data_IF_536358382415
#
_entry.id   IF_536358382415
#
_cell.length_a   1.000
_cell.length_b   1.000
_cell.length_c   1.000
_cell.angle_alpha   90.00
_cell.angle_beta   90.00
_cell.angle_gamma   90.00
#
_symmetry.space_group_name_H-M   'P 1'
#
loop_
_entity.id
_entity.type
_entity.pdbx_description
1 polymer ?
#
# COMPACT_ATOMS: atom_id res chain seq x y z
N UNK A 1 -43.92 41.73 -16.34
CA UNK A 1 -43.69 41.50 -14.98
C UNK A 1 -42.35 40.73 -15.08
N UNK A 2 -41.01 40.70 -15.66
CA UNK A 2 -39.89 39.57 -15.31
C UNK A 2 -39.21 39.50 -14.33
N UNK A 3 -39.50 38.16 -13.71
CA UNK A 3 -38.86 38.00 -12.19
C UNK A 3 -37.65 37.69 -12.61
N UNK A 4 -36.54 38.12 -12.29
CA UNK A 4 -35.05 37.41 -12.33
C UNK A 4 -35.17 36.97 -11.21
N UNK A 5 -34.13 35.62 -11.63
CA UNK A 5 -33.69 34.79 -10.79
C UNK A 5 -32.37 35.30 -10.00
N UNK A 6 -31.96 35.51 -8.97
CA UNK A 6 -30.65 35.96 -8.52
C UNK A 6 -29.42 34.66 -9.02
N UNK A 7 -28.47 35.43 -9.70
CA UNK A 7 -27.41 34.25 -10.06
C UNK A 7 -26.92 33.28 -8.79
N UNK A 8 -26.80 32.06 -9.36
CA UNK A 8 -26.40 31.07 -8.48
C UNK A 8 -24.67 31.38 -8.03
N UNK A 9 -24.15 31.81 -6.82
CA UNK A 9 -23.00 31.95 -5.98
C UNK A 9 -22.20 30.61 -6.58
N UNK A 10 -21.40 30.40 -8.05
CA UNK A 10 -20.55 29.52 -7.77
C UNK A 10 -19.34 29.39 -6.02
N UNK A 11 -19.62 28.16 -5.85
CA UNK A 11 -18.99 27.84 -4.42
C UNK A 11 -18.02 27.41 -4.87
N UNK A 12 -16.70 28.61 -4.33
CA UNK A 12 -15.49 27.99 -4.74
C UNK A 12 -14.95 26.90 -4.30
N UNK A 13 -14.61 25.70 -5.40
CA UNK A 13 -14.26 24.35 -4.92
C UNK A 13 -12.89 24.39 -4.00
N UNK A 14 -12.34 25.61 -4.67
CA UNK A 14 -10.78 24.90 -3.63
C UNK A 14 -10.70 25.37 -2.00
N UNK A 15 -11.54 26.06 -1.36
CA UNK A 15 -11.18 25.96 -0.05
C UNK A 15 -11.97 25.17 0.64
N UNK A 16 -12.94 24.29 0.10
CA UNK A 16 -13.42 22.69 0.92
C UNK A 16 -12.84 21.80 1.14
N UNK A 17 -11.22 21.87 -0.06
CA UNK A 17 -10.84 20.59 0.78
C UNK A 17 -9.44 20.69 1.25
N UNK A 18 -9.11 21.44 2.20
CA UNK A 18 -8.70 21.68 3.61
C UNK A 18 -9.24 21.19 4.36
N UNK A 19 -10.00 20.54 4.94
CA UNK A 19 -10.69 19.62 5.82
C UNK A 19 -9.84 17.95 5.48
N UNK A 20 -8.80 18.14 6.45
CA UNK A 20 -7.85 16.57 6.25
C UNK A 20 -8.67 15.57 5.91
N UNK A 21 -8.75 15.02 4.61
CA UNK A 21 -8.81 13.91 3.64
C UNK A 21 -8.75 12.78 4.54
N UNK A 22 -9.31 11.41 4.74
CA UNK A 22 -9.04 10.68 5.71
C UNK A 22 -8.08 9.68 4.26
N UNK A 23 -6.96 9.34 4.51
CA UNK A 23 -6.26 8.60 3.35
C UNK A 23 -6.53 6.97 3.85
N UNK A 24 -6.65 6.37 3.01
CA UNK A 24 -6.80 5.06 2.75
C UNK A 24 -5.59 3.93 2.32
N UNK A 25 -5.05 3.39 3.45
CA UNK A 25 -3.50 2.71 3.53
C UNK A 25 -3.85 1.38 3.52
N UNK A 26 -3.39 0.56 2.38
CA UNK A 26 -3.65 -0.32 2.38
C UNK A 26 -2.22 -1.68 1.91
N UNK A 27 -2.58 -2.96 2.42
CA UNK A 27 -1.11 -3.77 2.75
C UNK A 27 -1.93 -4.73 1.75
N UNK A 28 -0.82 -5.23 0.92
CA UNK A 28 -1.49 -6.38 0.01
C UNK A 28 -0.77 -7.70 0.70
N UNK A 29 -1.50 -9.02 0.68
CA UNK A 29 -1.63 -9.53 0.86
C UNK A 29 -2.62 -11.10 0.99
N UNK A 30 -2.83 -11.91 1.27
CA UNK A 30 -3.38 -13.61 0.89
C UNK A 30 -4.08 -14.11 2.34
N UNK A 31 -5.20 -13.90 2.66
CA UNK A 31 -5.75 -14.19 4.20
C UNK A 31 -5.57 -15.75 4.29
N UNK A 32 -5.45 -16.51 5.68
CA UNK A 32 -5.13 -17.29 5.73
C UNK A 32 -3.63 -17.53 7.07
N UNK A 33 -3.56 -17.93 7.76
CA UNK A 33 -2.56 -18.13 8.63
C UNK A 33 -1.42 -18.89 7.81
N UNK A 34 -1.71 -20.00 6.42
CA UNK A 34 -0.59 -20.32 5.85
C UNK A 34 -0.04 -19.34 5.05
N UNK A 35 -0.02 -18.26 4.60
CA UNK A 35 0.43 -16.87 3.88
C UNK A 35 0.83 -15.94 5.50
N UNK A 36 0.95 -15.60 6.19
CA UNK A 36 0.49 -15.32 7.17
C UNK A 36 2.26 -14.34 7.24
N UNK A 37 3.40 -15.17 6.83
CA UNK A 37 4.57 -14.96 7.44
C UNK A 37 5.42 -15.84 5.40
N UNK A 38 4.44 -14.95 4.60
CA UNK A 38 5.09 -15.32 3.32
C UNK A 38 5.62 -13.96 2.95
N UNK A 39 6.50 -14.12 1.77
CA UNK A 39 6.93 -12.28 1.20
C UNK A 39 5.60 -11.86 0.09
N UNK A 40 4.96 -12.32 0.28
CA UNK A 40 3.64 -12.07 -0.27
C UNK A 40 2.34 -10.96 0.54
N UNK A 41 2.91 -11.20 1.83
CA UNK A 41 2.28 -10.65 2.80
C UNK A 41 2.90 -10.04 3.26
N UNK A 42 4.33 -9.61 2.45
CA UNK A 42 4.74 -8.15 3.16
C UNK A 42 3.92 -6.65 3.18
N UNK A 43 3.25 -6.68 2.19
CA UNK A 43 2.00 -5.50 2.86
C UNK A 43 1.42 -5.55 3.48
N UNK A 44 0.73 -6.74 4.15
CA UNK A 44 0.26 -6.74 5.59
C UNK A 44 0.70 -6.93 6.81
N UNK A 45 1.79 -7.43 6.71
CA UNK A 45 2.73 -7.30 7.66
C UNK A 45 3.55 -5.61 7.77
N UNK A 46 3.24 -4.84 6.57
CA UNK A 46 3.73 -3.42 7.44
C UNK A 46 2.48 -2.78 7.79
N UNK A 47 0.93 -2.90 7.47
CA UNK A 47 -0.03 -2.55 7.74
C UNK A 47 -0.39 -2.93 9.70
N UNK A 48 0.28 -4.19 9.65
CA UNK A 48 0.13 -4.33 11.21
C UNK A 48 1.12 -3.94 11.97
N UNK A 49 2.60 -3.63 11.30
CA UNK A 49 3.58 -2.29 12.06
C UNK A 49 2.93 -1.05 12.37
N UNK A 50 2.55 -0.60 11.22
CA UNK A 50 1.79 0.71 11.70
C UNK A 50 0.37 0.35 12.79
N UNK A 51 -0.23 -0.12 12.76
CA UNK A 51 -1.22 -0.57 13.59
C UNK A 51 -0.87 -0.64 14.64
N UNK A 52 0.58 -1.07 15.21
CA UNK A 52 1.07 -1.88 16.56
C UNK A 52 1.80 -0.11 16.82
N UNK A 53 2.32 0.69 16.06
CA UNK A 53 2.73 1.93 16.38
C UNK A 53 1.83 2.87 16.79
N UNK A 54 0.71 2.72 16.18
CA UNK A 54 -0.65 3.57 16.49
C UNK A 54 -1.64 2.76 17.91
N UNK A 55 -0.84 1.76 18.18
CA UNK A 55 -1.50 1.05 19.14
C UNK A 55 -3.14 0.39 19.19
N UNK A 56 -3.27 0.34 17.95
CA UNK A 56 -4.87 -0.26 16.96
C UNK A 56 -4.43 -1.58 16.76
N UNK A 57 -5.77 -2.24 16.78
CA UNK A 57 -6.08 -3.50 16.16
C UNK A 57 -6.57 -3.69 14.88
N UNK A 58 -6.30 -4.11 13.74
CA UNK A 58 -7.16 -4.31 12.29
C UNK A 58 -7.71 -5.59 12.31
N UNK A 59 -9.29 -5.19 12.71
CA UNK A 59 -10.37 -6.36 13.23
C UNK A 59 -11.09 -6.21 12.48
N UNK A 60 -11.31 -4.40 12.37
CA UNK A 60 -12.88 -4.09 11.93
C UNK A 60 -13.52 -4.54 10.78
N UNK A 61 -14.10 -5.41 10.47
CA UNK A 61 -15.10 -5.52 8.47
C UNK A 61 -15.01 -5.45 8.19
N UNK A 62 -14.88 -4.41 6.91
CA UNK A 62 -15.56 -3.19 5.97
C UNK A 62 -15.03 -3.27 4.63
N UNK A 63 -15.88 -3.45 3.59
CA UNK A 63 -15.15 -3.32 2.07
C UNK A 63 -14.35 -4.48 1.72
N UNK A 64 -14.83 -5.48 2.33
CA UNK A 64 -13.64 -7.13 2.37
C UNK A 64 -12.74 -7.00 2.65
N UNK A 65 -12.44 -6.15 3.29
CA UNK A 65 -11.13 -5.88 4.64
C UNK A 65 -11.06 -6.29 5.99
N UNK A 66 -10.03 -6.50 6.56
CA UNK A 66 -9.70 -6.16 8.22
C UNK A 66 -9.37 -4.45 7.89
N UNK A 67 -9.98 -3.89 9.57
CA UNK A 67 -9.65 -2.37 8.86
C UNK A 67 -9.62 -1.76 10.63
N UNK A 68 -9.14 -0.69 10.78
CA UNK A 68 -8.32 0.12 11.83
C UNK A 68 -8.75 1.80 11.06
N UNK A 69 -9.22 2.36 11.81
CA UNK A 69 -9.18 3.92 12.18
C UNK A 69 -8.34 3.90 13.08
N UNK A 70 -6.92 5.19 12.59
CA UNK A 70 -6.45 5.68 13.13
C UNK A 70 -6.05 7.38 12.76
N UNK A 71 -5.19 7.60 13.48
CA UNK A 71 -4.00 8.43 13.32
C UNK A 71 -2.48 8.43 13.00
N UNK A 72 -2.30 8.62 11.68
CA UNK A 72 -0.35 8.18 11.69
C UNK A 72 -0.12 9.69 11.18
N UNK A 73 1.06 10.15 11.90
CA UNK A 73 2.12 11.83 11.52
C UNK A 73 1.32 12.68 11.71
N UNK A 74 0.00 12.52 12.45
CA UNK A 74 -1.51 13.78 12.42
C UNK A 74 -2.36 13.78 12.01
N UNK A 75 -2.23 12.63 10.84
CA UNK A 75 -3.06 12.62 9.53
C UNK A 75 -4.22 11.38 9.53
N UNK A 76 -5.87 11.45 9.89
CA UNK A 76 -6.67 10.45 9.60
C UNK A 76 -6.21 9.54 8.91
N UNK A 77 -6.25 7.94 9.08
CA UNK A 77 -5.90 6.81 8.41
C UNK A 77 -7.06 5.60 8.40
N UNK A 78 -7.19 5.10 7.12
CA UNK A 78 -7.95 3.84 7.38
C UNK A 78 -7.13 3.20 7.05
N UNK A 79 -5.95 2.31 7.81
CA UNK A 79 -5.61 0.88 7.52
C UNK A 79 -6.88 -0.17 6.76
N UNK A 80 -6.22 -1.28 6.29
CA UNK A 80 -6.79 -2.54 5.84
C UNK A 80 -5.85 -3.37 4.83
N UNK A 81 -6.33 -4.39 4.81
CA UNK A 81 -5.66 -5.17 4.96
C UNK A 81 -7.01 -6.54 4.27
N UNK A 82 -6.91 -6.59 2.73
CA UNK A 82 -8.25 -7.28 1.71
C UNK A 82 -8.29 -8.76 2.23
N UNK A 83 -9.71 -9.26 2.50
CA UNK A 83 -9.84 -10.80 3.21
C UNK A 83 -10.00 -11.04 1.42
N UNK A 84 -10.10 -10.98 0.51
CA UNK A 84 -10.09 -11.49 -0.50
C UNK A 84 -8.64 -11.93 -1.29
N UNK A 85 -8.46 -13.14 -1.99
CA UNK A 85 -7.09 -13.50 -2.33
C UNK A 85 -6.45 -11.86 -3.37
N UNK A 86 -4.81 -12.46 -3.56
CA UNK A 86 -4.49 -11.42 -4.47
C UNK A 86 -4.72 -10.77 -5.72
N UNK A 87 -5.42 -11.52 -6.53
CA UNK A 87 -5.88 -11.22 -7.89
C UNK A 87 -7.14 -10.40 -7.71
N UNK A 88 -7.65 -10.79 -6.42
CA UNK A 88 -8.97 -9.70 -6.33
C UNK A 88 -9.03 -8.70 -5.00
N UNK A 89 -7.97 -8.18 -4.87
CA UNK A 89 -7.07 -7.10 -3.74
C UNK A 89 -8.20 -5.80 -3.97
N UNK A 90 -8.15 -5.52 -6.08
CA UNK A 90 -9.24 -4.54 -6.52
C UNK A 90 -10.50 -4.17 -5.90
N UNK A 91 -10.81 -5.36 -5.66
CA UNK A 91 -12.50 -5.01 -5.47
C UNK A 91 -12.87 -5.01 -3.69
N UNK A 92 -11.60 -4.75 -2.58
CA UNK A 92 -12.03 -4.69 -1.65
C UNK A 92 -11.45 -2.82 -1.76
N UNK A 93 -11.07 -2.51 -2.12
CA UNK A 93 -9.86 -1.39 -2.39
C UNK A 93 -11.01 -0.28 -3.18
N UNK A 94 -11.80 -0.86 -4.17
CA UNK A 94 -12.76 0.01 -5.01
C UNK A 94 -14.27 0.35 -3.52
N UNK A 95 -14.25 -0.60 -3.01
CA UNK A 95 -15.34 -0.88 -2.38
C UNK A 95 -15.16 0.52 -1.04
N UNK A 96 -13.96 0.65 -0.52
CA UNK A 96 -13.37 1.19 0.71
C UNK A 96 -13.47 2.84 -0.07
N UNK A 97 -12.55 2.58 -1.61
CA UNK A 97 -12.50 4.23 -1.34
C UNK A 97 -14.23 4.70 -2.01
N UNK A 98 -15.35 3.79 -2.29
CA UNK A 98 -16.31 4.22 -2.77
C UNK A 98 -17.23 4.53 -0.83
N UNK A 99 -17.27 4.05 -0.30
CA UNK A 99 -17.57 3.87 1.00
C UNK A 99 -17.68 4.97 1.59
N UNK A 100 -15.99 5.59 1.71
CA UNK A 100 -15.33 6.66 2.30
C UNK A 100 -15.43 8.01 1.75
N UNK A 101 -15.76 7.78 0.20
CA UNK A 101 -16.23 8.62 -0.55
C UNK A 101 -14.47 9.59 -1.50
N UNK A 102 -13.47 8.54 -1.18
CA UNK A 102 -12.37 9.05 -1.73
C UNK A 102 -12.11 8.68 -2.94
N UNK A 103 -11.00 9.71 -3.38
CA UNK A 103 -10.53 9.40 -4.84
C UNK A 103 -9.03 9.10 -4.55
N UNK A 104 -8.66 8.13 -5.60
CA UNK A 104 -7.48 7.79 -5.87
C UNK A 104 -6.00 8.65 -5.31
N UNK A 105 -6.40 9.72 -5.26
CA UNK A 105 -5.38 10.76 -4.71
C UNK A 105 -5.07 10.22 -3.32
N UNK A 106 -5.73 9.72 -2.12
CA UNK A 106 -6.03 9.35 -1.46
C UNK A 106 -5.92 7.62 -0.86
N UNK A 107 -5.26 7.13 -2.25
CA UNK A 107 -4.81 5.47 -1.95
C UNK A 107 -3.47 5.28 -1.73
N UNK A 108 -3.02 4.92 -1.00
CA UNK A 108 -1.76 4.21 -0.85
C UNK A 108 -1.47 3.09 -0.51
N UNK A 109 -0.74 2.14 -1.26
CA UNK A 109 -0.80 0.64 -1.37
C UNK A 109 0.96 0.38 -1.08
N UNK A 110 1.01 -0.50 -0.03
CA UNK A 110 2.19 -1.35 0.38
C UNK A 110 2.22 -2.89 -0.66
N UNK A 111 2.95 -3.52 -0.93
CA UNK A 111 3.02 -4.47 -1.81
C UNK A 111 4.67 -5.04 -1.86
N UNK A 112 4.74 -5.93 -1.99
CA UNK A 112 5.92 -6.99 -2.21
C UNK A 112 6.80 -6.21 -3.70
N UNK A 113 7.68 -6.50 -3.65
CA UNK A 113 8.71 -6.16 -4.87
C UNK A 113 9.99 -7.21 -5.38
N UNK A 114 9.65 -8.25 -6.15
CA UNK A 114 10.20 -9.09 -6.46
C UNK A 114 12.06 -8.40 -6.85
N UNK A 115 11.90 -7.50 -7.87
CA UNK A 115 12.78 -6.57 -8.58
C UNK A 115 13.57 -5.65 -7.80
N UNK A 116 12.94 -5.37 -6.27
CA UNK A 116 14.29 -4.68 -5.73
C UNK A 116 14.37 -5.45 -4.35
N UNK A 117 15.86 -4.88 -4.55
CA UNK A 117 16.62 -5.93 -3.11
C UNK A 117 15.97 -6.21 -1.75
N UNK A 118 15.86 -7.10 -0.77
CA UNK A 118 15.74 -7.07 0.64
C UNK A 118 15.77 -5.73 1.23
N UNK A 119 15.67 -5.44 2.16
CA UNK A 119 16.02 -4.29 2.72
C UNK A 119 16.11 -2.53 1.98
N UNK A 120 15.23 -2.89 1.16
CA UNK A 120 14.90 -1.33 -0.30
C UNK A 120 13.56 -1.00 0.16
N UNK A 121 13.24 0.53 0.29
CA UNK A 121 11.42 0.68 -0.17
C UNK A 121 12.01 1.78 -1.71
N UNK A 122 10.62 1.25 -2.36
CA UNK A 122 11.10 2.26 -3.56
C UNK A 122 9.14 3.16 -4.00
N UNK A 123 9.08 3.99 -3.82
CA UNK A 123 8.04 5.18 -3.80
C UNK A 123 7.57 5.58 -5.42
N UNK A 124 6.22 4.96 -5.36
CA UNK A 124 5.84 5.84 -6.64
C UNK A 124 4.53 6.08 -7.26
N UNK A 125 4.40 7.47 -7.50
CA UNK A 125 2.89 8.26 -7.64
C UNK A 125 2.10 7.07 -8.98
N UNK A 126 2.72 6.69 -9.80
CA UNK A 126 1.85 5.38 -10.99
C UNK A 126 3.35 4.43 -11.25
N UNK A 127 2.19 4.07 -12.02
CA UNK A 127 2.90 2.98 -12.57
C UNK A 127 2.55 1.62 -13.25
N UNK A 128 3.17 0.67 -14.10
CA UNK A 128 2.70 -1.10 -14.19
C UNK A 128 2.71 -1.82 -13.40
N UNK A 129 1.71 -2.51 -13.01
CA UNK A 129 2.04 -4.08 -12.25
C UNK A 129 2.95 -4.61 -12.20
N UNK A 130 3.26 -4.56 -13.08
CA UNK A 130 5.29 -5.37 -13.62
C UNK A 130 5.23 -7.09 -12.70
N UNK A 131 3.76 -7.20 -13.09
CA UNK A 131 3.37 -8.59 -12.67
C UNK A 131 2.67 -9.11 -11.81
N UNK A 132 2.32 -8.06 -10.59
CA UNK A 132 2.03 -8.21 -9.31
C UNK A 132 0.49 -8.42 -9.64
N UNK A 133 0.22 -9.22 -9.11
CA UNK A 133 -1.11 -9.65 -9.40
C UNK A 133 -2.53 -8.91 -8.47
N UNK A 134 -2.21 -8.33 -7.53
CA UNK A 134 -3.14 -7.57 -6.91
C UNK A 134 -2.49 -6.02 -7.15
N UNK A 135 -1.92 -5.65 -7.78
CA UNK A 135 -1.66 -4.40 -8.60
C UNK A 135 -2.68 -4.49 -9.92
N UNK A 136 -2.03 -5.55 -10.41
CA UNK A 136 -3.19 -5.60 -11.56
C UNK A 136 -4.75 -5.52 -11.30
N UNK A 137 -5.00 -6.46 -10.48
CA UNK A 137 -6.28 -5.93 -9.99
C UNK A 137 -6.71 -5.00 -9.37
N UNK A 138 -5.57 -3.64 -8.53
CA UNK A 138 -6.73 -2.81 -8.60
C UNK A 138 -6.70 -1.77 -9.33
N UNK A 139 -5.41 -1.77 -10.43
CA UNK A 139 -5.65 -1.39 -11.35
C UNK A 139 -6.46 -1.62 -12.36
N UNK A 140 -6.94 -2.67 -12.62
CA UNK A 140 -7.94 -3.20 -13.45
C UNK A 140 -9.24 -2.69 -13.14
N UNK A 141 -9.86 -2.73 -11.58
CA UNK A 141 -10.72 -2.52 -10.85
C UNK A 141 -11.16 -0.82 -11.10
N UNK A 142 -10.09 0.05 -10.92
CA UNK A 142 -10.14 0.99 -10.48
C UNK A 142 -10.06 1.49 -12.25
N UNK A 143 -9.59 1.28 -12.87
CA UNK A 143 -9.31 2.00 -14.72
C UNK A 143 -8.09 2.99 -14.62
N UNK A 144 -7.46 2.54 -13.64
CA UNK A 144 -6.32 3.58 -13.61
C UNK A 144 -5.21 3.09 -12.79
N UNK A 145 -3.96 3.42 -13.32
CA UNK A 145 -2.59 3.41 -12.99
C UNK A 145 -2.20 4.60 -11.58
N UNK A 146 -2.81 5.74 -11.67
CA UNK A 146 -2.51 6.64 -10.92
C UNK A 146 -2.83 6.73 -9.43
N UNK A 147 -2.26 5.90 -8.72
CA UNK A 147 -2.29 6.00 -7.25
C UNK A 147 -1.20 5.43 -6.57
N UNK A 148 -0.75 6.48 -5.59
CA UNK A 148 0.48 5.95 -4.58
C UNK A 148 0.93 4.91 -4.26
N UNK A 149 2.00 4.09 -4.16
CA UNK A 149 2.18 3.04 -4.30
C UNK A 149 3.40 2.84 -3.18
N UNK A 150 3.42 2.25 -2.24
CA UNK A 150 5.50 2.17 -1.54
C UNK A 150 5.64 0.04 -1.65
N UNK A 151 6.42 0.13 -2.39
CA UNK A 151 6.94 -0.64 -3.06
C UNK A 151 8.00 -1.60 -2.26
N UNK A 152 7.85 -2.58 -1.41
CA UNK A 152 8.79 -2.77 -0.68
C UNK A 152 9.82 -4.58 -1.03
N UNK A 153 11.19 -3.73 -1.11
CA UNK A 153 11.89 -5.00 -1.68
C UNK A 153 11.99 -6.24 -0.79
N UNK A 154 11.61 -7.40 -1.54
CA UNK A 154 11.85 -8.97 -0.64
C UNK A 154 12.95 -9.34 -1.11
N UNK A 155 13.47 -8.61 -2.15
CA UNK A 155 15.26 -9.74 -2.77
C UNK A 155 14.75 -10.34 -3.51
N UNK A 156 15.33 -10.87 -4.58
CA UNK A 156 15.77 -11.86 -5.53
C UNK A 156 16.02 -13.14 -4.65
N UNK A 157 15.02 -14.69 -4.58
CA UNK A 157 15.30 -15.82 -4.19
C UNK A 157 17.05 -16.34 -4.42
N UNK A 158 17.72 -16.94 -3.16
CA UNK A 158 18.74 -16.67 -3.53
C UNK A 158 18.92 -18.34 -4.51
N UNK A 159 20.43 -17.78 -5.78
CA UNK A 159 20.03 -18.44 -6.91
C UNK A 159 21.48 -19.36 -5.62
N UNK A 160 19.94 -20.82 -5.48
CA UNK A 160 20.99 -22.19 -4.78
C UNK A 160 21.38 -22.91 -6.14
N UNK A 161 23.24 -22.75 -6.02
CA UNK A 161 24.26 -23.76 -6.88
C UNK A 161 23.66 -23.98 -7.84
N UNK A 162 23.80 -23.22 -8.85
CA UNK A 162 23.85 -23.24 -10.61
C UNK A 162 22.62 -23.99 -11.25
N UNK A 163 21.53 -24.25 -10.45
CA UNK A 163 19.85 -24.38 -10.91
C UNK A 163 19.31 -23.19 -10.92
N UNK A 164 18.93 -22.84 -12.29
CA UNK A 164 17.61 -21.70 -12.58
C UNK A 164 16.85 -22.63 -11.90
N UNK A 165 16.06 -21.72 -10.71
CA UNK A 165 14.70 -22.04 -10.16
C UNK A 165 13.72 -21.78 -11.69
N UNK A 166 13.40 -23.25 -12.13
CA UNK A 166 12.29 -23.44 -13.08
C UNK A 166 11.54 -23.15 -12.43
N UNK A 167 10.96 -23.22 -11.60
CA UNK A 167 9.62 -22.51 -11.00
C UNK A 167 9.72 -20.87 -10.62
N UNK A 168 9.58 -19.93 -11.45
CA UNK A 168 9.98 -18.64 -11.25
C UNK A 168 8.65 -18.14 -9.88
N UNK A 169 9.32 -17.32 -9.38
CA UNK A 169 9.08 -16.24 -8.49
C UNK A 169 7.68 -16.70 -7.71
N UNK A 170 6.95 -17.18 -8.36
CA UNK A 170 5.37 -17.27 -7.42
C UNK A 170 5.46 -18.70 -6.55
N UNK A 171 6.44 -19.24 -6.26
CA UNK A 171 6.76 -20.82 -5.26
C UNK A 171 7.12 -19.54 -4.19
N UNK A 172 8.44 -19.08 -4.34
CA UNK A 172 9.13 -17.95 -3.42
C UNK A 172 8.42 -17.60 -2.80
N UNK A 173 7.39 -16.07 -3.32
CA UNK A 173 6.45 -15.55 -2.66
C UNK A 173 5.18 -16.32 -2.00
N UNK A 174 5.19 -17.38 -1.85
CA UNK A 174 4.06 -18.38 -1.11
C UNK A 174 5.09 -19.46 -0.32
N UNK A 175 6.57 -19.18 -0.13
CA UNK A 175 7.08 -19.62 0.64
C UNK A 175 6.81 -19.03 2.42
N UNK A 176 7.16 -19.72 3.48
CA UNK A 176 7.27 -19.31 4.42
C UNK A 176 8.85 -18.56 4.76
N UNK A 177 8.82 -17.46 5.24
CA UNK A 177 10.17 -16.46 5.14
C UNK A 177 11.03 -17.42 6.34
N UNK A 178 11.83 -17.49 6.09
CA UNK A 178 13.38 -18.11 7.04
C UNK A 178 13.04 -17.15 8.51
N UNK A 179 13.83 -17.12 9.63
CA UNK A 179 13.67 -16.64 10.66
C UNK A 179 14.80 -15.23 10.54
N UNK A 180 15.71 -15.43 9.55
CA UNK A 180 16.42 -14.36 9.19
C UNK A 180 16.22 -13.47 8.14
N UNK A 181 15.27 -13.68 7.11
CA UNK A 181 14.74 -12.84 6.27
C UNK A 181 13.51 -12.39 6.72
N UNK A 182 12.85 -12.88 8.00
CA UNK A 182 11.88 -12.18 8.82
C UNK A 182 12.52 -11.09 9.48
N UNK A 183 14.05 -11.42 10.02
CA UNK A 183 14.68 -10.39 10.95
C UNK A 183 15.05 -9.14 9.61
N UNK A 184 15.15 -9.70 8.72
CA UNK A 184 15.94 -8.43 7.22
C UNK A 184 14.51 -7.51 7.18
N UNK A 185 13.07 -8.69 7.33
CA UNK A 185 11.88 -7.59 6.61
C UNK A 185 11.86 -6.90 7.62
N UNK A 186 11.71 -7.07 8.89
CA UNK A 186 11.60 -6.04 10.29
C UNK A 186 11.98 -4.79 10.26
N UNK A 187 13.53 -4.32 9.56
CA UNK A 187 13.93 -3.60 9.50
C UNK A 187 13.22 -2.90 8.16
N UNK A 188 12.76 -3.24 7.25
CA UNK A 188 12.04 -2.82 6.06
C UNK A 188 10.70 -2.01 6.19
N UNK A 189 9.85 -3.17 6.87
CA UNK A 189 8.84 -2.51 7.85
C UNK A 189 8.61 -1.11 8.29
N UNK A 190 9.78 -0.87 9.25
CA UNK A 190 10.16 0.41 9.44
C UNK A 190 9.82 1.00 8.56
N UNK A 191 10.90 1.23 7.84
CA UNK A 191 11.35 1.94 6.82
C UNK A 191 10.04 2.14 5.84
N UNK A 192 8.79 1.37 5.63
CA UNK A 192 8.06 1.07 4.96
C UNK A 192 6.81 2.50 5.53
N UNK A 193 7.05 2.17 7.04
CA UNK A 193 6.39 3.07 7.78
C UNK A 193 6.40 4.81 7.81
N UNK A 194 7.86 4.51 7.89
CA UNK A 194 8.51 5.88 7.79
C UNK A 194 8.59 6.54 6.11
N UNK A 195 8.18 5.89 5.35
CA UNK A 195 7.93 6.01 3.88
C UNK A 195 6.15 6.80 3.98
N UNK A 196 5.90 6.26 4.68
CA UNK A 196 4.01 6.34 4.43
C UNK A 196 4.23 7.72 4.95
N UNK A 197 4.45 7.89 6.25
CA UNK A 197 4.26 9.07 6.73
C UNK A 197 5.15 10.88 6.23
N UNK A 198 6.17 10.09 5.78
CA UNK A 198 6.78 11.24 4.21
C UNK A 198 5.91 11.06 3.61
N UNK A 199 5.32 9.89 2.74
CA UNK A 199 4.14 10.63 1.64
C UNK A 199 2.85 11.55 2.21
N UNK A 200 2.62 11.52 3.20
CA UNK A 200 1.48 12.47 3.84
C UNK A 200 1.55 13.20 4.46
N UNK A 201 2.86 13.80 4.85
CA UNK A 201 3.53 14.50 5.81
C UNK A 201 4.35 15.62 4.55
N UNK A 202 4.96 14.88 3.52
CA UNK A 202 5.80 15.83 2.63
C UNK A 202 5.70 16.27 1.47
N UNK A 203 4.78 14.89 1.25
CA UNK A 203 3.94 14.45 -0.64
C UNK A 203 4.56 13.71 -1.23
N UNK A 204 4.15 13.07 -2.09
CA UNK A 204 4.83 11.92 -2.68
C UNK A 204 5.88 11.97 -3.46
N UNK A 205 6.43 13.02 -3.97
CA UNK A 205 7.49 13.88 -4.87
C UNK A 205 8.52 13.52 -3.93
N UNK A 206 8.72 14.41 -2.72
CA UNK A 206 9.36 14.57 -1.48
C UNK A 206 9.56 13.00 -0.97
N UNK A 207 8.74 12.57 -0.53
CA UNK A 207 9.12 11.30 -0.24
C UNK A 207 9.93 10.24 -1.32
N UNK A 208 9.28 10.15 -2.70
CA UNK A 208 10.09 9.53 -3.53
C UNK A 208 11.64 9.99 -3.40
N UNK A 209 12.17 11.25 -3.60
CA UNK A 209 13.47 11.83 -3.71
C UNK A 209 13.97 11.43 -2.16
N UNK A 210 13.12 11.31 -1.24
CA UNK A 210 14.16 10.91 0.09
C UNK A 210 14.38 9.07 0.05
N UNK A 211 13.10 8.43 -0.26
CA UNK A 211 13.54 6.70 -0.20
C UNK A 211 13.43 6.41 -1.49
N UNK A 212 13.84 6.79 -2.94
CA UNK A 212 14.31 5.86 -3.74
C UNK A 212 15.61 6.28 -3.83
N UNK A 213 16.37 6.89 -3.33
CA UNK A 213 17.78 7.27 -3.51
C UNK A 213 18.62 5.49 -3.19
N UNK A 214 19.29 5.00 -4.22
CA UNK A 214 20.52 4.28 -4.20
C UNK A 214 21.05 4.22 -2.61
N UNK A 215 20.82 3.04 -1.73
CA UNK A 215 21.96 2.90 -0.88
C UNK A 215 23.78 3.05 -1.60
N UNK A 216 24.10 3.58 -1.83
CA UNK A 216 25.68 3.09 -1.83
C UNK A 216 25.93 2.63 -0.83
N UNK A 217 26.75 1.32 -1.03
CA UNK A 217 27.52 0.20 0.07
C UNK A 217 28.28 0.61 0.53
N UNK A 218 29.09 1.49 1.76
CA UNK A 218 30.35 1.62 2.18
C UNK A 218 31.10 0.79 1.80
#
# INVERSE_FOLDING_TARGET
MHLMLPPRLQRSSEFERHCASVKLIVGLGNPGPEYALTPHNAGFLAIDRIATICDVQVTNRRGRALTARTKLAGHDVLLAKPETFMNLSGLSVAALLQELELGVEDLIVLYDELAIPLGTIRIRERGSAAGHNGVKSISGVLGTEEWTRVRIGIGKPPLESGRAIKSGGKDFLLSTMRKQELKDLDEVLDHAVRAVEAVMTKGVTAAMNEFNRKVEPE
#
